data_IF_157188231471
#
_entry.id   IF_157188231471
#
_cell.length_a   1.000
_cell.length_b   1.000
_cell.length_c   1.000
_cell.angle_alpha   90.00
_cell.angle_beta   90.00
_cell.angle_gamma   90.00
#
_symmetry.space_group_name_H-M   'P 1'
#
loop_
_entity.id
_entity.type
_entity.pdbx_description
1 polymer ?
#
# COMPACT_ATOMS: atom_id res chain seq x y z
N UNK A 1 8.68 -12.53 -17.54
CA UNK A 1 8.43 -11.28 -18.20
C UNK A 1 9.49 -10.29 -17.90
N UNK A 2 10.10 -9.79 -18.55
CA UNK A 2 11.72 -8.90 -18.57
C UNK A 2 10.72 -7.51 -18.12
N UNK A 3 11.73 -6.86 -17.48
CA UNK A 3 11.64 -5.03 -17.50
C UNK A 3 11.71 -4.37 -19.11
N UNK A 4 10.75 -4.40 -19.46
CA UNK A 4 10.19 -4.10 -20.33
C UNK A 4 10.11 -2.56 -20.75
N UNK A 5 9.59 -1.76 -19.72
CA UNK A 5 9.03 -0.29 -19.45
C UNK A 5 10.57 0.55 -18.66
N UNK A 6 10.79 1.63 -19.17
CA UNK A 6 11.75 2.84 -18.64
C UNK A 6 10.88 4.01 -17.96
N UNK A 7 12.15 4.11 -16.77
CA UNK A 7 11.68 5.48 -16.50
C UNK A 7 13.34 6.17 -16.99
N UNK A 8 13.30 7.47 -17.00
CA UNK A 8 14.28 8.40 -17.74
C UNK A 8 13.89 9.61 -16.61
N UNK A 9 14.91 9.78 -16.73
CA UNK A 9 15.06 11.37 -15.45
C UNK A 9 16.55 12.30 -15.89
N UNK A 10 16.90 13.45 -15.88
CA UNK A 10 17.43 14.20 -15.96
C UNK A 10 18.25 14.67 -14.47
N UNK A 11 19.40 14.33 -14.36
CA UNK A 11 19.92 14.94 -12.68
C UNK A 11 20.96 16.16 -13.05
N UNK A 12 20.92 16.67 -11.66
CA UNK A 12 22.39 17.69 -12.21
C UNK A 12 23.66 16.94 -11.95
N UNK A 13 25.07 17.49 -12.56
CA UNK A 13 25.75 16.43 -12.24
C UNK A 13 26.52 16.16 -10.99
N UNK A 14 26.03 17.35 -10.14
CA UNK A 14 26.43 17.40 -8.90
C UNK A 14 25.88 15.97 -8.22
N UNK A 15 24.30 16.01 -8.11
CA UNK A 15 23.57 14.65 -8.00
C UNK A 15 23.84 13.35 -8.65
N UNK A 16 24.61 13.72 -9.63
CA UNK A 16 24.72 11.94 -10.67
C UNK A 16 26.22 11.54 -10.37
N UNK A 17 26.79 12.30 -9.59
CA UNK A 17 28.28 12.05 -8.86
C UNK A 17 27.86 11.64 -7.43
N UNK A 18 27.48 11.86 -6.65
CA UNK A 18 26.47 11.83 -5.32
C UNK A 18 25.73 10.35 -5.89
N UNK A 19 25.14 9.99 -6.35
CA UNK A 19 24.45 8.99 -6.19
C UNK A 19 25.63 7.81 -7.18
N UNK A 20 26.25 8.18 -8.10
CA UNK A 20 27.54 7.09 -8.22
C UNK A 20 28.36 6.79 -7.27
N UNK A 21 28.76 7.83 -6.13
CA UNK A 21 29.51 7.22 -5.41
C UNK A 21 28.75 6.21 -4.10
N UNK A 22 27.49 7.14 -4.02
CA UNK A 22 26.78 5.94 -3.00
C UNK A 22 26.41 4.58 -3.42
N UNK A 23 26.34 4.52 -5.03
CA UNK A 23 26.42 3.15 -5.88
C UNK A 23 27.41 1.96 -5.41
N UNK A 24 28.62 2.82 -6.15
CA UNK A 24 30.44 2.29 -5.34
C UNK A 24 30.20 1.75 -4.09
N UNK A 25 29.58 2.70 -2.70
CA UNK A 25 29.95 2.16 -1.49
C UNK A 25 28.96 0.63 -1.11
N UNK A 26 27.74 1.14 -2.12
CA UNK A 26 26.71 0.08 -2.19
C UNK A 26 27.10 -1.58 -2.80
N UNK A 27 28.73 -1.45 -3.46
CA UNK A 27 29.07 -2.28 -4.43
C UNK A 27 27.78 -3.02 -5.56
N UNK A 28 27.35 -2.04 -5.70
CA UNK A 28 26.39 -2.14 -6.84
C UNK A 28 26.07 -1.38 -8.18
N UNK A 29 25.90 -1.86 -9.25
CA UNK A 29 26.08 -0.90 -10.57
C UNK A 29 24.92 0.62 -10.06
N UNK A 30 25.44 1.88 -10.68
CA UNK A 30 24.46 2.91 -10.44
C UNK A 30 22.95 2.61 -10.79
N UNK A 31 22.67 1.95 -11.71
CA UNK A 31 21.44 2.03 -12.45
C UNK A 31 20.69 1.09 -11.65
N UNK A 32 21.28 -0.22 -11.12
CA UNK A 32 20.26 -0.89 -10.36
C UNK A 32 20.45 0.03 -8.61
N UNK A 33 21.15 0.32 -8.13
CA UNK A 33 20.93 1.41 -7.18
C UNK A 33 20.10 2.42 -7.38
N UNK A 34 19.89 2.99 -8.32
CA UNK A 34 19.17 3.93 -8.39
C UNK A 34 17.49 3.59 -8.68
N UNK A 35 17.50 2.18 -9.03
CA UNK A 35 15.92 1.53 -9.20
C UNK A 35 15.56 1.13 -7.80
N UNK A 36 16.39 0.36 -7.18
CA UNK A 36 16.30 0.02 -5.79
C UNK A 36 15.88 1.44 -5.10
N UNK A 37 16.57 2.61 -5.02
CA UNK A 37 16.37 3.35 -4.26
C UNK A 37 14.84 4.15 -4.47
N UNK A 38 13.97 3.94 -5.99
CA UNK A 38 12.89 4.35 -6.45
C UNK A 38 12.31 3.33 -6.07
N UNK A 39 12.45 2.28 -5.80
CA UNK A 39 11.51 1.28 -5.44
C UNK A 39 10.84 1.06 -4.29
N UNK A 40 12.08 1.26 -3.48
CA UNK A 40 11.89 0.93 -1.96
C UNK A 40 10.80 2.40 -1.32
N UNK A 41 10.76 3.43 -2.33
CA UNK A 41 10.64 4.78 -1.85
C UNK A 41 8.93 4.67 -2.13
N UNK A 42 8.78 4.15 -3.26
CA UNK A 42 7.31 3.86 -4.02
C UNK A 42 6.14 2.82 -3.08
N UNK A 43 7.27 1.76 -2.42
CA UNK A 43 6.76 0.87 -1.47
C UNK A 43 6.69 1.33 -0.43
N UNK A 44 7.17 2.22 -0.23
CA UNK A 44 6.94 2.98 1.54
C UNK A 44 5.86 3.67 1.77
N UNK A 45 5.58 4.75 0.21
CA UNK A 45 4.80 5.16 0.47
C UNK A 45 3.46 5.02 0.13
N UNK A 46 3.32 3.67 -0.77
CA UNK A 46 1.95 2.67 -0.86
C UNK A 46 1.60 2.06 0.22
N UNK A 47 2.41 1.73 0.98
CA UNK A 47 2.44 1.19 2.19
C UNK A 47 1.77 2.78 3.41
N UNK A 48 2.34 3.48 3.64
CA UNK A 48 1.76 4.28 4.04
C UNK A 48 0.83 4.98 4.09
N UNK A 49 0.12 5.08 2.66
CA UNK A 49 -1.13 5.20 2.22
C UNK A 49 -2.07 4.05 2.66
N UNK A 50 -1.77 2.99 2.06
CA UNK A 50 -3.01 1.84 1.85
C UNK A 50 -2.99 1.50 3.45
N UNK A 51 -1.79 1.67 4.32
CA UNK A 51 -2.26 1.29 5.66
C UNK A 51 -3.29 1.72 6.48
N UNK A 52 -2.89 3.51 6.12
CA UNK A 52 -3.43 4.25 7.08
C UNK A 52 -5.21 4.23 6.48
N UNK A 53 -5.61 3.98 7.20
CA UNK A 53 -7.35 4.32 7.67
C UNK A 53 -7.63 5.36 7.54
N UNK A 54 -8.13 6.69 6.98
CA UNK A 54 -8.13 7.82 7.81
C UNK A 54 -9.84 7.75 8.11
N UNK A 55 -10.30 8.09 9.42
CA UNK A 55 -11.57 7.92 10.06
C UNK A 55 -11.60 9.27 11.11
N UNK A 56 -13.34 9.71 10.60
CA UNK A 56 -12.99 10.87 11.62
C UNK A 56 -13.19 10.95 12.74
N UNK A 57 -12.53 11.88 13.51
CA UNK A 57 -12.54 12.17 15.24
C UNK A 57 -13.26 11.46 16.16
N UNK A 58 -14.79 10.77 15.72
CA UNK A 58 -15.61 10.31 16.50
C UNK A 58 -15.67 8.72 16.08
N UNK A 59 -14.35 8.37 14.97
CA UNK A 59 -14.69 7.21 14.85
C UNK A 59 -14.94 5.86 15.57
N UNK A 60 -13.61 6.00 16.54
CA UNK A 60 -13.03 4.66 17.57
C UNK A 60 -14.27 5.11 18.74
N UNK A 61 -14.77 6.29 19.45
CA UNK A 61 -15.97 6.71 20.02
C UNK A 61 -16.91 5.67 19.92
N UNK A 62 -17.90 5.75 18.05
CA UNK A 62 -18.65 4.71 17.56
C UNK A 62 -18.33 3.42 17.52
N UNK A 63 -17.35 3.44 17.23
CA UNK A 63 -16.80 2.19 17.06
C UNK A 63 -16.67 1.03 18.19
N UNK A 64 -16.30 1.80 19.36
CA UNK A 64 -15.94 0.71 20.77
C UNK A 64 -17.64 0.77 21.25
N UNK A 65 -18.51 1.82 21.23
CA UNK A 65 -20.04 1.31 21.26
C UNK A 65 -20.72 0.65 20.46
N UNK A 66 -20.34 0.60 19.17
CA UNK A 66 -21.02 -0.41 18.66
C UNK A 66 -20.13 -1.91 18.80
N UNK A 67 -19.07 -2.01 19.02
CA UNK A 67 -18.98 -3.20 19.98
C UNK A 67 -19.41 -3.86 21.41
N UNK A 68 -19.80 -2.73 21.94
CA UNK A 68 -20.41 -3.43 23.34
C UNK A 68 -21.84 -2.93 23.14
N UNK A 69 -22.44 -2.61 22.00
CA UNK A 69 -23.77 -3.02 21.95
C UNK A 69 -24.18 -2.71 20.08
N UNK A 70 -23.87 -4.60 19.69
CA UNK A 70 -23.59 -5.26 18.80
C UNK A 70 -24.94 -4.88 17.84
N UNK A 71 -25.12 -3.72 16.30
CA UNK A 71 -26.64 -4.14 16.08
C UNK A 71 -26.95 -5.47 15.55
N UNK A 72 -28.45 -5.48 15.14
CA UNK A 72 -28.93 -6.25 14.45
C UNK A 72 -28.59 -6.39 12.78
N UNK A 73 -28.62 -7.71 12.52
CA UNK A 73 -28.58 -7.45 10.77
C UNK A 73 -29.98 -6.72 10.26
N UNK A 74 -29.67 -5.61 9.09
CA UNK A 74 -30.76 -5.76 8.59
C UNK A 74 -31.13 -6.53 7.83
N UNK A 75 -32.63 -6.14 7.44
CA UNK A 75 -33.54 -7.72 6.24
C UNK A 75 -32.66 -7.80 5.23
N UNK A 76 -31.49 -6.52 4.75
CA UNK A 76 -31.40 -6.77 3.53
C UNK A 76 -29.83 -7.86 3.75
N UNK A 77 -29.04 -7.65 4.55
CA UNK A 77 -28.00 -8.42 5.14
C UNK A 77 -28.37 -9.88 5.64
N UNK A 78 -29.42 -9.50 5.88
CA UNK A 78 -30.25 -11.02 6.98
C UNK A 78 -30.45 -12.28 5.33
N UNK A 79 -31.17 -11.59 4.44
CA UNK A 79 -31.40 -12.17 3.44
C UNK A 79 -29.81 -12.73 2.01
N UNK A 80 -28.80 -11.46 2.26
CA UNK A 80 -27.56 -11.56 1.49
C UNK A 80 -27.47 -13.14 2.47
N UNK A 81 -26.45 -13.48 3.59
CA UNK A 81 -26.69 -14.16 4.39
C UNK A 81 -27.01 -15.46 4.23
N UNK A 82 -28.42 -15.55 3.74
CA UNK A 82 -28.79 -16.36 3.19
C UNK A 82 -29.13 -17.16 2.36
N UNK A 83 -28.66 -16.24 1.00
CA UNK A 83 -28.30 -16.58 -0.30
C UNK A 83 -26.86 -17.54 -0.16
N UNK A 84 -26.55 -16.54 0.61
CA UNK A 84 -24.72 -17.32 0.56
C UNK A 84 -24.57 -18.54 1.07
N UNK A 85 -25.36 -18.85 2.14
CA UNK A 85 -25.69 -19.98 2.90
C UNK A 85 -26.36 -21.19 2.13
N UNK A 86 -27.13 -21.08 0.96
CA UNK A 86 -27.75 -21.73 -0.15
C UNK A 86 -26.74 -22.29 -0.78
N UNK A 87 -25.59 -21.29 -1.31
CA UNK A 87 -24.86 -21.78 -2.49
C UNK A 87 -23.57 -22.72 -2.29
N UNK A 88 -23.55 -22.67 -0.59
CA UNK A 88 -22.22 -23.27 -0.15
C UNK A 88 -22.54 -24.75 0.57
N UNK A 89 -24.31 -24.93 0.29
CA UNK A 89 -24.70 -26.01 0.34
C UNK A 89 -24.59 -27.35 -0.57
N UNK A 90 -24.67 -26.53 -2.05
CA UNK A 90 -24.07 -27.32 -2.85
C UNK A 90 -22.95 -27.95 -3.55
#
# INVERSE_FOLDING_TARGET
>A
MGASARLEFRVSPADRARIEHAAELAGEPTSTFARHAAEERATQILREHEATTHVPARFFDDLFAALDAPGEPNAAFAAAADRLRGMTRD
#
